data_IF_985684880875
#
_entry.id   IF_985684880875
#
_cell.length_a   1.000
_cell.length_b   1.000
_cell.length_c   1.000
_cell.angle_alpha   90.00
_cell.angle_beta   90.00
_cell.angle_gamma   90.00
#
_symmetry.space_group_name_H-M   'P 1'
#
loop_
_entity.id
_entity.type
_entity.pdbx_description
1 polymer ?
#
# COMPACT_ATOMS: atom_id res chain seq x y z
N UNK A 1 -9.66 25.00 -31.18
CA UNK A 1 -8.85 23.60 -30.75
C UNK A 1 -9.64 23.27 -29.66
N UNK A 2 -10.28 22.20 -29.17
CA UNK A 2 -10.77 21.60 -27.94
C UNK A 2 -10.04 21.12 -27.43
N UNK A 3 -9.07 21.37 -25.61
CA UNK A 3 -8.15 20.80 -24.81
C UNK A 3 -9.07 19.78 -24.17
N UNK A 4 -9.74 18.88 -24.17
CA UNK A 4 -10.16 17.42 -23.25
C UNK A 4 -8.91 17.38 -22.20
N UNK A 5 -8.84 18.11 -20.94
CA UNK A 5 -8.35 17.53 -19.75
C UNK A 5 -8.90 16.40 -19.15
N UNK A 6 -8.44 14.87 -18.89
CA UNK A 6 -8.47 14.31 -18.53
C UNK A 6 -7.64 14.49 -16.94
N UNK A 7 -8.75 14.14 -16.12
CA UNK A 7 -8.13 14.35 -14.85
C UNK A 7 -7.78 12.78 -14.22
N UNK A 8 -6.42 13.05 -13.17
CA UNK A 8 -6.02 11.79 -12.91
C UNK A 8 -6.88 10.85 -12.34
N UNK A 9 -7.39 10.06 -12.49
CA UNK A 9 -8.17 8.87 -11.71
C UNK A 9 -7.49 8.12 -10.59
N UNK A 10 -8.30 7.90 -9.80
CA UNK A 10 -8.10 7.15 -8.46
C UNK A 10 -8.26 5.94 -8.38
N UNK A 11 -8.13 4.95 -8.00
CA UNK A 11 -8.31 3.70 -7.46
C UNK A 11 -8.96 3.76 -5.83
N UNK A 12 -9.90 2.98 -6.02
CA UNK A 12 -10.42 2.64 -4.35
C UNK A 12 -11.31 1.36 -4.18
N UNK A 13 -10.65 0.45 -3.54
CA UNK A 13 -10.93 -0.78 -2.72
C UNK A 13 -11.66 -0.83 -2.02
N UNK A 14 -12.92 -1.35 -1.29
CA UNK A 14 -13.55 -1.92 -0.24
C UNK A 14 -13.88 -2.71 0.16
N UNK A 15 -13.84 -3.54 1.54
CA UNK A 15 -14.63 -4.97 1.61
C UNK A 15 -14.44 -4.68 3.17
N UNK A 16 -15.95 -5.24 3.18
CA UNK A 16 -15.82 -4.94 5.06
C UNK A 16 -15.08 -6.31 5.67
N UNK A 17 -14.82 -7.07 5.27
CA UNK A 17 -14.40 -8.40 5.83
C UNK A 17 -13.28 -8.81 4.77
N UNK A 18 -12.85 -9.39 3.75
CA UNK A 18 -11.40 -9.62 3.50
C UNK A 18 -11.17 -9.07 1.94
N UNK A 19 -9.51 -8.55 2.29
CA UNK A 19 -9.72 -7.80 0.18
C UNK A 19 -8.28 -9.06 0.21
N UNK A 20 -8.36 -9.48 -0.87
CA UNK A 20 -6.75 -10.64 -1.80
C UNK A 20 -6.62 -9.76 -2.54
N UNK A 21 -5.46 -8.85 -2.83
CA UNK A 21 -4.98 -8.21 -4.14
C UNK A 21 -3.80 -9.22 -4.68
N UNK A 22 -4.16 -10.37 -5.36
CA UNK A 22 -2.81 -11.02 -5.87
C UNK A 22 -2.67 -10.91 -7.25
N UNK A 23 -1.50 -11.51 -8.05
CA UNK A 23 -1.14 -10.78 -9.39
C UNK A 23 0.33 -11.24 -9.58
N UNK A 24 0.82 -12.13 -9.80
CA UNK A 24 2.05 -12.56 -10.36
C UNK A 24 3.01 -12.03 -11.22
N UNK A 25 3.90 -11.25 -10.13
CA UNK A 25 4.39 -9.88 -11.65
C UNK A 25 3.76 -8.62 -11.98
N UNK A 26 2.54 -8.63 -11.55
CA UNK A 26 1.67 -7.52 -12.40
C UNK A 26 1.63 -6.42 -11.41
N UNK A 27 0.89 -5.65 -11.77
CA UNK A 27 1.28 -4.08 -11.53
C UNK A 27 0.13 -3.61 -11.62
N UNK A 28 -1.05 -3.04 -10.59
CA UNK A 28 -1.94 -2.52 -10.40
C UNK A 28 -1.67 -0.96 -10.26
N UNK A 29 -1.93 0.13 -11.39
CA UNK A 29 -1.44 1.48 -11.60
C UNK A 29 -2.94 2.44 -11.46
N UNK A 30 -2.75 3.37 -10.34
CA UNK A 30 -3.58 4.44 -10.44
C UNK A 30 -2.94 5.71 -10.89
N UNK A 31 -3.43 6.40 -11.36
CA UNK A 31 -3.07 8.08 -11.74
C UNK A 31 -2.86 8.80 -11.14
N UNK A 32 -3.63 8.85 -10.16
CA UNK A 32 -3.18 9.38 -8.71
C UNK A 32 -3.18 8.99 -7.58
N UNK A 33 -4.06 8.67 -6.72
CA UNK A 33 -4.64 8.13 -5.73
C UNK A 33 -4.91 6.12 -5.87
N UNK A 34 -4.24 5.66 -4.64
CA UNK A 34 -5.07 4.68 -4.20
C UNK A 34 -5.22 4.79 -2.61
N UNK A 35 -6.24 4.08 -2.89
CA UNK A 35 -6.94 3.44 -1.42
C UNK A 35 -7.40 2.01 -1.21
N UNK A 36 -6.67 1.64 -0.61
CA UNK A 36 -7.62 -0.56 0.56
C UNK A 36 -7.78 -0.27 1.82
N UNK A 37 -9.46 -0.19 1.70
CA UNK A 37 -9.90 -0.39 3.02
C UNK A 37 -10.46 -1.78 3.51
N UNK A 38 -10.18 -3.06 4.33
CA UNK A 38 -10.26 -3.73 4.12
C UNK A 38 -10.50 -4.46 5.64
N UNK A 39 -11.38 -5.25 5.55
CA UNK A 39 -11.43 -5.80 7.53
C UNK A 39 -10.52 -6.25 7.89
N UNK A 40 -9.82 -7.64 6.48
CA UNK A 40 -8.47 -7.77 6.53
C UNK A 40 -7.68 -7.91 5.20
N UNK A 41 -6.53 -7.69 5.38
CA UNK A 41 -6.13 -7.56 3.51
C UNK A 41 -4.95 -8.31 3.51
N UNK A 42 -4.82 -9.26 2.42
CA UNK A 42 -4.08 -9.65 1.44
C UNK A 42 -3.18 -9.20 0.25
N UNK A 43 -2.16 -8.98 0.43
CA UNK A 43 -1.36 -8.22 -0.82
C UNK A 43 -0.59 -9.10 -0.94
N UNK A 44 0.06 -9.81 -2.49
CA UNK A 44 0.86 -10.89 -2.46
C UNK A 44 1.52 -11.05 -3.81
N UNK A 45 2.66 -11.41 -4.55
CA UNK A 45 3.30 -11.53 -5.69
C UNK A 45 2.60 -10.07 -6.89
N UNK A 46 2.34 -9.44 -5.82
CA UNK A 46 2.12 -7.85 -7.22
C UNK A 46 2.51 -6.77 -6.49
N UNK A 47 2.35 -5.59 -7.32
CA UNK A 47 2.69 -4.79 -7.43
C UNK A 47 1.45 -3.58 -7.23
N UNK A 48 1.84 -2.43 -6.18
CA UNK A 48 0.77 -1.27 -5.86
C UNK A 48 1.37 -0.26 -6.46
N UNK A 49 0.91 0.76 -7.64
CA UNK A 49 1.63 2.33 -7.83
C UNK A 49 0.84 2.89 -7.98
N UNK A 50 0.82 4.19 -7.49
CA UNK A 50 0.63 5.41 -8.15
C UNK A 50 1.32 6.69 -8.76
N UNK A 51 0.77 6.94 -10.13
CA UNK A 51 2.13 8.04 -10.67
C UNK A 51 2.27 9.10 -10.00
N UNK A 52 1.32 9.71 -8.96
CA UNK A 52 1.32 11.15 -8.66
C UNK A 52 0.81 11.53 -7.37
N UNK A 53 0.04 10.64 -6.95
CA UNK A 53 -0.34 10.92 -5.64
C UNK A 53 0.06 9.80 -4.29
N UNK A 54 -0.73 9.52 -3.13
CA UNK A 54 -0.98 8.73 -2.20
C UNK A 54 -1.34 6.94 -2.50
N UNK A 55 -0.35 6.34 -1.58
CA UNK A 55 -1.13 4.91 -2.03
C UNK A 55 -1.38 4.83 0.18
N UNK A 56 -3.08 4.40 0.31
CA UNK A 56 -2.87 4.42 1.85
C UNK A 56 -3.84 3.27 1.82
N UNK A 57 -3.42 2.30 2.74
CA UNK A 57 -4.37 1.02 3.02
C UNK A 57 -4.32 1.06 4.32
N UNK A 58 -5.46 0.12 4.19
CA UNK A 58 -5.77 -0.27 5.92
C UNK A 58 -6.70 -1.33 6.14
N UNK A 59 -6.65 -2.25 6.79
CA UNK A 59 -7.09 -3.21 7.71
C UNK A 59 -7.54 -2.54 8.88
N UNK A 60 -8.90 -3.00 9.30
CA UNK A 60 -10.07 -2.13 10.10
C UNK A 60 -10.26 -3.19 11.36
N UNK A 61 -9.90 -4.40 11.42
CA UNK A 61 -10.32 -5.50 11.87
C UNK A 61 -9.00 -6.84 12.49
N UNK A 62 -8.06 -6.94 11.59
CA UNK A 62 -7.66 -7.77 10.95
C UNK A 62 -6.04 -7.19 11.17
N UNK A 63 -5.31 -8.53 10.18
CA UNK A 63 -4.40 -8.44 9.85
C UNK A 63 -3.73 -7.98 8.09
N UNK A 64 -2.76 -7.04 8.22
CA UNK A 64 -2.40 -7.04 6.78
C UNK A 64 -0.99 -8.03 6.56
N UNK A 65 -1.36 -8.65 5.23
CA UNK A 65 -0.33 -9.29 4.98
C UNK A 65 0.53 -8.94 3.73
N UNK A 66 1.26 -8.35 3.63
CA UNK A 66 2.64 -7.86 2.38
C UNK A 66 3.66 -9.01 1.81
N UNK A 67 3.26 -9.97 1.17
CA UNK A 67 4.19 -11.04 0.53
C UNK A 67 4.79 -11.10 -1.01
N UNK A 68 6.16 -10.82 -1.07
CA UNK A 68 6.17 -10.16 -2.02
C UNK A 68 5.81 -9.72 -3.01
N UNK A 69 5.63 -7.77 -2.56
CA UNK A 69 4.86 -6.94 -3.19
C UNK A 69 5.91 -5.61 -3.29
N UNK A 70 5.28 -5.03 -4.20
CA UNK A 70 5.88 -3.79 -4.08
C UNK A 70 4.88 -2.73 -4.30
N UNK A 71 5.03 -2.05 -2.66
CA UNK A 71 4.13 -0.80 -2.76
C UNK A 71 5.02 0.84 -3.53
N UNK A 72 4.36 1.76 -4.59
CA UNK A 72 5.17 2.35 -5.06
C UNK A 72 4.53 3.61 -4.77
N UNK A 73 4.22 4.56 -3.86
CA UNK A 73 3.60 5.88 -4.05
C UNK A 73 4.38 6.88 -4.58
N UNK A 74 3.95 7.68 -5.39
CA UNK A 74 4.90 8.72 -5.65
C UNK A 74 5.08 10.05 -4.81
N UNK A 75 3.79 10.37 -3.72
CA UNK A 75 3.84 10.42 -2.52
C UNK A 75 3.56 10.08 -1.52
N UNK A 76 2.77 10.31 -0.43
CA UNK A 76 2.75 9.10 1.09
C UNK A 76 2.09 8.12 0.36
N UNK A 77 3.36 7.07 1.21
CA UNK A 77 2.62 5.53 1.59
C UNK A 77 2.56 5.45 2.94
N UNK A 78 0.96 5.27 3.06
CA UNK A 78 0.31 4.55 4.79
C UNK A 78 -0.14 3.28 4.47
N UNK A 79 0.15 2.66 5.75
CA UNK A 79 -0.44 1.27 5.61
C UNK A 79 -1.17 1.11 7.54
N UNK A 80 -1.58 0.89 7.25
CA UNK A 80 -2.39 0.68 8.95
C UNK A 80 -3.08 -0.33 9.34
N UNK A 81 -2.45 -1.26 9.86
CA UNK A 81 -3.47 -2.22 10.84
C UNK A 81 -4.46 -1.67 12.11
N UNK A 82 -5.16 -0.96 12.12
CA UNK A 82 -5.97 -0.40 13.39
C UNK A 82 -6.35 -1.57 14.60
N UNK A 83 -6.47 -2.98 14.20
CA UNK A 83 -6.54 -3.66 15.35
C UNK A 83 -5.75 -4.88 15.16
N UNK A 84 -4.98 -5.01 14.20
CA UNK A 84 -4.16 -6.27 13.89
C UNK A 84 -2.58 -6.17 13.70
N UNK A 85 -1.90 -7.13 13.23
CA UNK A 85 -0.51 -7.08 12.96
C UNK A 85 -0.45 -6.74 11.61
N UNK A 86 0.68 -5.96 11.11
CA UNK A 86 1.34 -6.06 9.74
C UNK A 86 2.44 -7.14 9.71
N UNK A 87 2.31 -7.83 9.05
CA UNK A 87 3.09 -9.12 8.99
C UNK A 87 3.59 -8.92 6.78
N UNK A 88 5.13 -8.66 6.83
CA UNK A 88 5.26 -8.48 5.86
C UNK A 88 6.44 -10.00 5.69
N UNK A 89 6.43 -10.26 3.86
CA UNK A 89 7.65 -10.72 3.84
C UNK A 89 8.22 -11.11 2.17
N UNK A 90 9.14 -9.97 1.64
CA UNK A 90 9.70 -9.54 0.44
C UNK A 90 9.01 -8.75 0.36
N UNK A 91 8.67 -7.42 1.18
CA UNK A 91 8.19 -6.31 0.84
C UNK A 91 9.45 -5.12 0.53
N UNK A 92 8.19 -4.33 -1.02
CA UNK A 92 9.24 -3.07 -0.77
C UNK A 92 8.83 -1.99 -1.41
N UNK A 93 8.28 -1.28 -0.23
CA UNK A 93 8.02 -0.25 0.13
C UNK A 93 8.94 0.83 -0.54
N UNK A 94 8.51 2.25 -1.23
CA UNK A 94 9.05 3.09 -1.57
C UNK A 94 8.07 4.65 -1.71
N UNK A 95 8.48 5.65 -1.10
CA UNK A 95 7.73 6.57 -1.53
C UNK A 95 9.04 7.70 -2.30
N UNK A 96 8.19 8.59 -2.93
CA UNK A 96 9.31 8.68 -4.38
C UNK A 96 9.62 10.40 -3.50
N UNK A 97 8.33 11.20 -3.11
CA UNK A 97 8.30 12.55 -2.57
C UNK A 97 7.58 12.64 -1.53
N UNK A 98 7.83 11.88 -0.81
CA UNK A 98 7.09 12.02 0.75
C UNK A 98 7.73 10.88 1.98
N UNK A 99 7.03 10.42 2.71
CA UNK A 99 7.34 9.04 4.32
C UNK A 99 6.57 8.04 3.54
N UNK A 100 7.53 6.75 4.48
CA UNK A 100 6.21 5.56 4.35
C UNK A 100 6.10 5.22 5.83
N UNK A 101 4.99 4.91 6.18
CA UNK A 101 4.23 4.68 7.49
C UNK A 101 3.52 3.12 7.10
N UNK A 102 4.44 2.31 8.30
CA UNK A 102 4.12 1.03 8.04
C UNK A 102 3.78 0.92 9.80
N UNK A 103 2.18 1.25 10.23
CA UNK A 103 1.82 1.00 11.45
C UNK A 103 0.83 0.34 11.90
N UNK A 104 0.75 -0.99 13.02
CA UNK A 104 0.09 -1.48 13.64
C UNK A 104 -0.21 -1.23 15.25
N UNK A 105 -1.40 -1.53 15.29
CA UNK A 105 -2.13 -1.60 16.68
C UNK A 105 -1.53 -2.89 17.20
N UNK A 106 -1.56 -4.00 16.82
CA UNK A 106 -0.62 -4.99 16.85
C UNK A 106 1.09 -5.14 16.64
N UNK A 107 1.55 -5.81 16.37
CA UNK A 107 2.92 -5.77 15.72
C UNK A 107 3.23 -5.35 14.33
N UNK A 108 4.12 -5.25 14.30
CA UNK A 108 4.81 -4.82 12.38
C UNK A 108 6.05 -5.43 12.54
N UNK A 109 6.03 -7.33 11.77
CA UNK A 109 6.42 -8.10 11.97
C UNK A 109 7.41 -8.11 10.35
N UNK A 110 7.92 -7.98 10.46
CA UNK A 110 9.07 -7.55 9.06
C UNK A 110 10.35 -8.77 8.95
N UNK A 111 9.31 -9.99 8.22
CA UNK A 111 10.33 -11.33 8.07
C UNK A 111 11.18 -11.23 6.99
N UNK A 112 11.99 -12.21 6.82
CA UNK A 112 12.96 -12.02 5.08
C UNK A 112 13.17 -10.63 5.03
N UNK A 113 13.67 -10.19 3.73
CA UNK A 113 14.42 -8.90 2.82
C UNK A 113 13.15 -8.32 2.69
N UNK A 114 12.66 -7.13 3.76
CA UNK A 114 12.06 -6.40 3.90
C UNK A 114 12.93 -4.65 3.07
N UNK A 115 12.51 -3.54 2.46
CA UNK A 115 12.74 -2.52 2.25
C UNK A 115 11.93 -1.32 2.18
N UNK A 116 12.16 -0.21 3.43
CA UNK A 116 11.01 0.82 3.20
C UNK A 116 12.19 1.75 2.99
N UNK A 117 11.98 2.73 1.58
CA UNK A 117 12.48 3.73 0.99
C UNK A 117 11.45 4.99 1.29
N UNK A 118 12.15 6.14 1.89
CA UNK A 118 11.27 7.31 2.04
C UNK A 118 12.18 8.41 1.47
N UNK A 119 11.47 9.54 0.90
CA UNK A 119 12.83 10.54 0.66
C UNK A 119 12.71 11.90 2.30
N UNK A 120 11.42 11.70 2.62
CA UNK A 120 11.42 12.16 4.00
C UNK A 120 11.90 11.65 5.15
N UNK A 121 10.79 10.31 5.60
CA UNK A 121 11.26 9.76 6.56
C UNK A 121 10.26 8.41 6.37
N UNK A 122 10.97 7.38 7.54
CA UNK A 122 10.46 5.69 7.69
C UNK A 122 9.70 5.62 8.84
N UNK A 123 8.33 5.38 9.08
CA UNK A 123 7.67 4.75 10.63
C UNK A 123 7.72 3.22 10.15
N UNK A 124 7.70 2.57 11.13
CA UNK A 124 7.23 1.33 10.98
C UNK A 124 7.40 0.83 12.67
N UNK A 125 6.34 0.68 12.79
CA UNK A 125 6.04 -0.01 14.27
C UNK A 125 4.80 -0.70 14.71
#
# INVERSE_FOLDING_TARGET
MLIKICLPASIHLKSDNAAHITGTSKTLTASKDMGVEAGLLNVTNTNLRTNSGNLHIQAAKGNIQLRNTKLNAAKALETTALQGNIVSDGLHAVSADGHVSLLANGNADFTGHNTLTAKADVNAG
#
